data_IF_728420770515
#
_entry.id   IF_728420770515
#
_cell.length_a   1.000
_cell.length_b   1.000
_cell.length_c   1.000
_cell.angle_alpha   90.00
_cell.angle_beta   90.00
_cell.angle_gamma   90.00
#
_symmetry.space_group_name_H-M   'P 1'
#
loop_
_entity.id
_entity.type
_entity.pdbx_description
1 polymer ?
#
# COMPACT_ATOMS: atom_id res chain seq x y z
N UNK A 1 -11.80 4.55 13.60
CA UNK A 1 -11.58 3.44 12.66
C UNK A 1 -10.49 2.54 12.30
N UNK A 2 -10.92 1.30 11.77
CA UNK A 2 -9.30 0.54 11.72
C UNK A 2 -9.83 -0.43 10.41
N UNK A 3 -9.18 -0.42 9.59
CA UNK A 3 -9.00 -1.23 8.20
C UNK A 3 -7.77 -2.19 7.73
N UNK A 4 -7.99 -2.89 7.20
CA UNK A 4 -6.87 -4.06 6.71
C UNK A 4 -7.31 -5.02 5.16
N UNK A 5 -6.44 -4.37 4.26
CA UNK A 5 -6.83 -5.44 2.93
C UNK A 5 -5.50 -5.66 2.39
N UNK A 6 -5.13 -6.60 1.76
CA UNK A 6 -4.25 -7.65 1.18
C UNK A 6 -4.29 -8.27 -0.24
N UNK A 7 -3.20 -7.41 -0.94
CA UNK A 7 -2.60 -8.32 -2.23
C UNK A 7 -0.93 -8.56 -1.15
N UNK A 8 -0.34 -9.47 -1.08
CA UNK A 8 0.81 -9.71 -0.54
C UNK A 8 0.68 -10.90 0.07
N UNK A 9 2.51 -11.90 0.11
CA UNK A 9 2.54 -12.99 0.09
C UNK A 9 2.73 -14.31 0.99
N UNK A 10 2.30 -15.51 0.93
CA UNK A 10 1.48 -16.60 1.65
C UNK A 10 2.18 -16.56 3.16
N UNK A 11 1.79 -15.93 4.03
CA UNK A 11 0.43 -15.77 4.80
C UNK A 11 0.79 -15.07 6.17
N UNK A 12 -0.39 -14.53 7.06
CA UNK A 12 -1.75 -14.51 7.04
C UNK A 12 -2.18 -12.86 8.02
N UNK A 13 -3.01 -12.81 8.32
CA UNK A 13 -4.34 -13.45 9.06
C UNK A 13 -5.71 -13.15 8.06
N UNK A 14 -5.95 -12.21 7.59
CA UNK A 14 -6.48 -11.99 6.82
C UNK A 14 -5.96 -12.22 5.44
N UNK A 15 -6.98 -12.95 4.61
CA UNK A 15 -5.88 -13.73 3.14
C UNK A 15 -4.93 -12.67 2.44
N UNK A 16 -3.63 -13.12 2.92
CA UNK A 16 -2.83 -12.58 1.65
C UNK A 16 -3.01 -13.55 0.58
N UNK A 17 -2.24 -12.86 -0.67
CA UNK A 17 -2.31 -13.85 -2.08
C UNK A 17 -0.98 -13.82 -3.04
N UNK A 18 -0.53 -14.52 -3.54
CA UNK A 18 0.96 -13.99 -4.12
C UNK A 18 1.43 -15.81 -4.31
N UNK A 19 2.93 -15.65 -4.94
CA UNK A 19 3.44 -16.86 -4.94
C UNK A 19 4.47 -16.98 -3.68
N UNK A 20 5.45 -16.34 -3.18
CA UNK A 20 6.32 -16.67 -1.93
C UNK A 20 5.90 -16.30 -0.84
N UNK A 21 6.52 -17.41 0.30
CA UNK A 21 6.18 -17.22 1.61
C UNK A 21 5.78 -16.11 2.70
N UNK A 22 6.37 -14.76 1.84
CA UNK A 22 5.92 -13.71 2.98
C UNK A 22 4.71 -13.25 3.86
N UNK A 23 5.10 -12.68 4.87
CA UNK A 23 3.89 -12.66 5.59
C UNK A 23 3.55 -10.98 6.84
N UNK A 24 2.35 -10.92 7.31
CA UNK A 24 2.13 -9.80 8.27
C UNK A 24 1.18 -8.85 7.98
N UNK A 25 0.88 -7.32 8.47
CA UNK A 25 -0.51 -6.41 8.29
C UNK A 25 0.83 -5.17 7.76
N UNK A 26 -0.68 -4.22 7.17
CA UNK A 26 -0.44 -3.06 6.79
C UNK A 26 -1.91 -3.17 7.32
N UNK A 27 -2.42 -1.57 8.04
CA UNK A 27 -3.38 -1.22 9.47
C UNK A 27 -3.41 0.30 8.86
N UNK A 28 -5.02 0.90 8.65
CA UNK A 28 -4.67 1.64 8.43
C UNK A 28 -5.57 2.42 9.88
N UNK A 29 -5.74 3.39 10.25
CA UNK A 29 -6.26 3.91 11.29
C UNK A 29 -6.47 5.77 11.07
N UNK A 30 -7.86 6.24 11.83
CA UNK A 30 -7.77 7.73 12.01
C UNK A 30 -8.60 7.29 13.40
N UNK A 31 -7.91 8.22 14.55
CA UNK A 31 -8.40 8.45 15.86
C UNK A 31 -9.26 9.23 15.93
N UNK A 32 -9.82 10.63 14.99
CA UNK A 32 -10.82 11.40 14.68
C UNK A 32 -10.84 11.63 13.39
N UNK A 33 -12.24 12.02 13.13
CA UNK A 33 -12.77 12.09 11.22
C UNK A 33 -11.89 13.15 10.83
N UNK A 34 -11.47 13.16 9.71
CA UNK A 34 -10.73 14.29 8.87
C UNK A 34 -9.40 14.13 9.82
N UNK A 35 -8.63 13.87 10.40
CA UNK A 35 -7.36 13.76 11.27
C UNK A 35 -6.58 13.12 10.17
N UNK A 36 -4.94 12.99 10.30
CA UNK A 36 -4.16 12.23 9.83
C UNK A 36 -4.30 10.67 9.91
N UNK A 37 -4.36 10.11 8.90
CA UNK A 37 -4.13 8.29 9.47
C UNK A 37 -3.15 7.91 9.50
N UNK A 38 -2.89 7.31 10.56
CA UNK A 38 -1.90 6.22 10.85
C UNK A 38 -2.29 5.03 10.22
N UNK A 39 -0.77 4.77 9.62
CA UNK A 39 -0.50 3.75 8.69
C UNK A 39 0.75 3.02 9.93
N UNK A 40 -0.18 1.62 10.18
CA UNK A 40 0.59 0.28 11.26
C UNK A 40 1.26 -0.58 9.64
N UNK A 41 2.73 -0.31 9.91
CA UNK A 41 2.95 -1.71 8.91
C UNK A 41 4.06 -2.41 9.99
N UNK A 42 3.63 -3.80 9.11
CA UNK A 42 4.48 -4.96 9.82
C UNK A 42 4.81 -5.54 8.60
N UNK A 43 6.33 -6.08 8.10
CA UNK A 43 5.86 -7.18 6.81
C UNK A 43 7.21 -7.88 7.48
N UNK A 44 7.34 -9.77 6.55
CA UNK A 44 8.31 -10.28 7.32
C UNK A 44 8.37 -11.52 6.27
N UNK A 45 9.51 -12.00 5.83
CA UNK A 45 10.18 -12.97 4.56
C UNK A 45 9.84 -12.56 3.64
N UNK A 46 10.62 -10.91 3.48
CA UNK A 46 10.25 -10.27 2.29
C UNK A 46 11.32 -10.89 0.98
N UNK A 47 12.56 -11.58 2.02
CA UNK A 47 13.64 -12.00 1.22
C UNK A 47 14.35 -11.00 0.32
N UNK A 48 14.38 -9.76 0.52
CA UNK A 48 14.89 -8.64 -0.27
C UNK A 48 14.29 -8.22 -1.86
N UNK A 49 13.31 -9.13 -2.08
CA UNK A 49 12.44 -9.17 -3.05
C UNK A 49 11.10 -8.01 -3.22
N UNK A 50 10.80 -7.48 -2.02
CA UNK A 50 10.00 -6.32 -1.78
C UNK A 50 10.46 -4.86 -2.64
N UNK A 51 10.13 -3.80 -3.51
CA UNK A 51 10.30 -3.33 -4.17
C UNK A 51 9.12 -1.83 -2.80
N UNK A 52 8.39 -1.16 -4.14
CA UNK A 52 7.59 -0.34 -3.78
C UNK A 52 6.11 -0.82 -2.90
N UNK A 53 5.42 -0.12 -2.62
CA UNK A 53 3.66 -0.28 -1.98
C UNK A 53 3.00 0.63 -1.72
N UNK A 54 1.55 0.18 -2.49
CA UNK A 54 0.60 1.57 -3.22
C UNK A 54 -0.56 0.60 -2.59
N UNK A 55 -1.75 2.05 -1.95
CA UNK A 55 -2.97 1.50 -2.55
C UNK A 55 -3.53 1.74 -3.87
N UNK A 56 -4.15 0.62 -4.42
CA UNK A 56 -4.97 0.48 -6.04
C UNK A 56 -6.31 0.73 -5.57
N UNK A 57 -6.50 0.97 -7.20
CA UNK A 57 -8.15 1.05 -7.13
C UNK A 57 -9.10 0.46 -7.11
N UNK A 58 -9.16 -0.25 -6.82
CA UNK A 58 -10.22 -1.58 -6.61
C UNK A 58 -9.70 -2.69 -5.17
N UNK A 59 -10.91 -3.21 -5.03
CA UNK A 59 -10.57 -3.90 -4.28
C UNK A 59 -10.27 -4.86 -4.47
N UNK A 60 -9.32 -6.14 -3.57
CA UNK A 60 -8.93 -7.59 -4.06
C UNK A 60 -10.44 -8.49 -4.17
N UNK A 61 -10.76 -9.67 -5.57
CA UNK A 61 -11.42 -9.92 -6.19
C UNK A 61 -11.30 -11.59 -5.46
N UNK A 62 -11.98 -11.69 -4.44
CA UNK A 62 -11.65 -13.32 -4.01
C UNK A 62 -12.27 -14.42 -4.51
N UNK A 63 -11.13 -15.13 -5.07
CA UNK A 63 -11.84 -16.50 -5.59
C UNK A 63 -10.98 -16.15 -7.44
N UNK A 64 -10.78 -14.98 -8.09
CA UNK A 64 -9.89 -14.59 -8.98
C UNK A 64 -8.59 -15.65 -9.08
N UNK A 65 -8.53 -15.69 -10.65
CA UNK A 65 -6.82 -16.89 -10.46
C UNK A 65 -5.83 -15.99 -10.30
N UNK A 66 -6.14 -14.56 -10.63
CA UNK A 66 -4.90 -13.41 -10.93
C UNK A 66 -5.23 -12.30 -9.83
N UNK A 67 -5.83 -12.55 -8.37
CA UNK A 67 -6.08 -11.54 -7.98
C UNK A 67 -5.48 -10.08 -7.38
N UNK A 68 -4.67 -10.07 -7.90
CA UNK A 68 -3.63 -8.74 -7.77
C UNK A 68 -3.33 -8.14 -9.27
N UNK A 69 -3.55 -8.76 -10.35
CA UNK A 69 -3.47 -8.61 -11.42
C UNK A 69 -3.72 -6.88 -12.13
N UNK A 70 -3.40 -5.92 -13.23
CA UNK A 70 -3.79 -4.96 -13.62
C UNK A 70 -5.06 -5.38 -14.02
N UNK A 71 -5.81 -5.88 -14.71
CA UNK A 71 -6.85 -6.07 -14.79
C UNK A 71 -8.21 -6.29 -13.44
N UNK A 72 -7.58 -6.77 -12.45
CA UNK A 72 -8.53 -7.13 -11.74
C UNK A 72 -8.80 -6.26 -10.84
N UNK A 73 -7.55 -5.17 -10.45
CA UNK A 73 -7.57 -3.91 -9.16
C UNK A 73 -7.10 -2.78 -9.55
N UNK A 74 -6.51 -2.46 -11.08
CA UNK A 74 -6.26 -1.58 -11.68
C UNK A 74 -4.63 -0.74 -11.32
N UNK A 75 -4.45 0.43 -11.44
CA UNK A 75 -3.39 0.91 -10.88
C UNK A 75 -3.45 1.40 -9.68
N UNK A 76 -2.41 2.31 -9.24
CA UNK A 76 -2.53 3.23 -8.15
C UNK A 76 -3.46 3.61 -7.89
N UNK A 77 -4.06 4.72 -6.68
CA UNK A 77 -5.25 5.41 -6.07
C UNK A 77 -4.56 6.55 -6.34
N UNK A 78 -4.29 7.38 -7.48
CA UNK A 78 -4.43 8.55 -7.38
C UNK A 78 -5.65 9.34 -8.22
N UNK A 79 -6.63 9.76 -7.14
CA UNK A 79 -7.38 10.45 -7.43
C UNK A 79 -7.46 11.96 -8.16
N UNK A 80 -6.06 12.37 -7.54
CA UNK A 80 -5.83 13.80 -8.00
C UNK A 80 -5.10 13.81 -9.27
N UNK A 81 -5.18 12.89 -9.99
CA UNK A 81 -3.85 12.76 -11.41
C UNK A 81 -2.89 13.70 -11.06
N UNK A 82 -2.01 13.05 -9.77
CA UNK A 82 -1.08 14.25 -9.75
C UNK A 82 0.28 13.33 -11.11
N UNK A 83 0.81 14.06 -11.54
CA UNK A 83 2.27 13.66 -12.29
C UNK A 83 3.39 13.23 -11.40
N UNK A 84 3.39 11.52 -10.92
CA UNK A 84 4.25 10.77 -10.47
C UNK A 84 5.56 11.18 -11.30
N UNK A 85 5.89 11.45 -12.13
CA UNK A 85 6.95 12.34 -13.02
C UNK A 85 7.49 13.42 -12.15
N UNK A 86 7.06 14.46 -11.34
CA UNK A 86 6.71 15.38 -10.45
C UNK A 86 7.02 15.05 -8.95
N UNK A 87 7.30 13.57 -8.29
CA UNK A 87 7.18 13.26 -7.04
C UNK A 87 8.97 13.36 -6.83
N UNK A 88 9.37 13.69 -5.82
CA UNK A 88 10.69 13.29 -5.51
C UNK A 88 11.19 12.29 -5.12
N UNK A 89 12.35 12.17 -4.92
CA UNK A 89 12.80 10.73 -4.74
C UNK A 89 12.25 9.70 -3.50
N UNK A 90 11.85 8.08 -3.24
CA UNK A 90 11.67 7.86 -2.23
C UNK A 90 11.74 8.19 -0.48
N UNK A 91 10.75 8.97 0.46
CA UNK A 91 11.07 9.50 1.39
C UNK A 91 11.56 10.50 1.50
N UNK A 92 11.56 11.31 0.44
CA UNK A 92 12.48 12.68 0.69
C UNK A 92 11.49 14.14 0.16
N UNK A 93 10.50 13.53 -0.12
CA UNK A 93 9.45 15.19 -0.32
C UNK A 93 8.05 14.90 0.81
N UNK A 94 7.72 15.74 0.28
CA UNK A 94 6.21 16.03 1.48
C UNK A 94 5.09 15.50 1.09
N UNK A 95 4.68 14.78 1.78
CA UNK A 95 3.18 13.95 1.78
C UNK A 95 2.28 14.26 0.72
N UNK A 96 2.61 15.37 0.13
CA UNK A 96 1.06 16.03 -0.74
C UNK A 96 1.95 16.18 -2.33
N UNK A 97 3.51 15.71 -2.06
CA UNK A 97 4.13 15.71 -3.55
C UNK A 97 4.07 14.15 -4.44
N UNK A 98 3.03 13.53 -3.42
CA UNK A 98 2.49 12.06 -4.18
C UNK A 98 1.60 11.51 -4.33
N UNK A 99 1.11 10.41 -4.68
CA UNK A 99 -0.27 9.90 -4.97
C UNK A 99 -0.46 9.47 -3.74
N UNK A 100 -2.03 10.10 -3.67
CA UNK A 100 -2.74 9.72 -2.78
C UNK A 100 -2.32 8.40 -1.98
N UNK A 101 -2.21 7.08 -2.69
CA UNK A 101 -2.44 6.02 -2.48
C UNK A 101 -0.91 5.40 -2.41
N UNK A 102 0.00 6.03 -2.55
CA UNK A 102 1.33 5.76 -2.65
C UNK A 102 2.07 5.75 -1.60
N UNK A 103 2.22 4.50 -0.55
CA UNK A 103 3.36 4.69 0.55
C UNK A 103 4.62 4.41 0.58
N UNK A 104 5.40 4.03 -0.66
CA UNK A 104 6.63 3.84 -0.60
C UNK A 104 7.37 5.46 -1.09
N UNK A 105 6.73 6.00 -1.76
CA UNK A 105 7.08 7.51 -2.41
C UNK A 105 6.68 8.14 -1.34
N UNK A 106 6.12 8.53 -0.60
CA UNK A 106 6.09 9.46 0.84
C UNK A 106 6.83 8.66 1.74
N UNK A 107 7.09 7.34 2.02
CA UNK A 107 7.55 6.69 3.33
C UNK A 107 8.87 5.81 3.45
N UNK A 108 9.15 5.71 1.44
CA UNK A 108 10.50 4.77 1.62
C UNK A 108 10.14 3.42 0.76
N UNK A 109 11.22 2.98 0.18
CA UNK A 109 11.12 1.16 -0.16
C UNK A 109 11.53 0.03 0.79
N UNK A 110 10.72 -0.99 0.05
CA UNK A 110 11.20 -2.00 0.86
C UNK A 110 12.00 -2.63 0.50
N UNK A 111 12.66 -2.34 -0.27
CA UNK A 111 14.19 -2.42 -1.38
C UNK A 111 14.93 -3.12 -0.32
N UNK A 112 15.79 -4.64 -0.15
CA UNK A 112 16.57 -5.06 0.60
C UNK A 112 16.41 -5.50 1.98
N UNK A 113 14.88 -5.18 2.48
CA UNK A 113 14.00 -5.27 3.50
C UNK A 113 13.95 -6.95 3.56
N UNK A 114 14.31 -7.56 4.91
CA UNK A 114 13.68 -9.07 4.92
C UNK A 114 12.65 -9.03 6.01
N UNK A 115 12.40 -8.19 6.99
CA UNK A 115 11.50 -7.89 7.82
C UNK A 115 11.33 -6.52 7.89
N UNK A 116 10.37 -5.95 7.72
CA UNK A 116 10.25 -4.50 8.14
C UNK A 116 8.65 -3.93 8.83
N UNK A 117 9.14 -3.15 9.90
CA UNK A 117 8.25 -3.24 10.80
C UNK A 117 8.14 -1.04 10.84
N UNK A 118 7.08 -0.60 10.88
CA UNK A 118 7.24 0.84 11.01
C UNK A 118 5.54 1.54 11.39
N UNK A 119 5.49 2.57 11.67
CA UNK A 119 4.13 3.65 11.87
C UNK A 119 4.75 5.01 11.47
N UNK A 120 3.64 5.21 10.52
CA UNK A 120 3.50 6.55 9.73
C UNK A 120 2.22 7.36 9.95
N UNK A 121 2.65 8.53 9.80
CA UNK A 121 1.52 9.55 9.71
C UNK A 121 1.08 10.32 8.50
N UNK A 122 -0.33 9.96 8.00
CA UNK A 122 -0.41 10.47 6.69
C UNK A 122 -1.73 11.25 6.84
N UNK A 123 -1.56 12.93 6.43
CA UNK A 123 -2.86 13.74 6.42
C UNK A 123 -3.38 13.78 4.83
N UNK A 124 -2.29 13.30 4.07
CA UNK A 124 -2.82 13.21 2.43
C UNK A 124 -3.41 11.85 2.22
N UNK A 125 -3.84 11.01 3.02
CA UNK A 125 -4.37 9.60 2.78
C UNK A 125 -6.20 9.41 3.92
N UNK A 126 -6.87 9.86 3.35
CA UNK A 126 -7.94 10.23 4.52
C UNK A 126 -8.99 8.68 4.15
N UNK A 127 -9.37 8.02 5.68
CA UNK A 127 -10.37 7.27 5.69
C UNK A 127 -11.97 7.54 5.41
N UNK A 128 -12.30 8.79 5.14
CA UNK A 128 -13.65 9.31 4.93
C UNK A 128 -13.36 10.47 3.38
N UNK A 129 -14.74 10.64 2.93
CA UNK A 129 -14.98 11.45 1.96
C UNK A 129 -14.60 10.73 0.61
N UNK A 130 -14.79 11.69 -0.39
CA UNK A 130 -14.24 11.33 -1.93
C UNK A 130 -13.34 10.82 -2.27
N UNK A 131 -12.57 11.11 -1.52
CA UNK A 131 -10.79 10.16 -1.88
C UNK A 131 -10.33 9.85 -1.00
N UNK A 132 -11.23 8.87 -0.46
CA UNK A 132 -11.23 7.78 1.05
C UNK A 132 -10.08 6.90 0.03
N UNK A 133 -9.85 5.99 0.64
CA UNK A 133 -9.12 4.52 0.58
C UNK A 133 -9.16 3.38 0.92
N UNK A 134 -10.51 3.59 1.99
CA UNK A 134 -11.34 2.26 2.31
C UNK A 134 -12.25 1.83 1.11
N UNK A 135 -12.13 0.53 1.16
CA UNK A 135 -12.89 -0.37 0.46
C UNK A 135 -11.73 -0.60 -0.96
N UNK A 136 -10.42 -0.58 -0.59
CA UNK A 136 -9.45 -0.36 -1.89
C UNK A 136 -8.21 -1.40 -1.25
N UNK A 137 -7.59 -2.32 -2.34
CA UNK A 137 -6.63 -3.03 -1.96
C UNK A 137 -5.38 -2.61 -1.68
N UNK A 138 -4.05 -2.76 -1.01
CA UNK A 138 -2.63 -2.58 -1.12
C UNK A 138 -2.14 -3.57 -1.71
N UNK A 139 -1.00 -3.37 -2.54
CA UNK A 139 0.00 -4.16 -2.87
C UNK A 139 1.74 -3.86 -2.66
N UNK A 140 2.28 -4.51 -2.16
CA UNK A 140 3.61 -4.69 -1.87
C UNK A 140 4.09 -5.44 -3.66
N UNK A 141 4.94 -4.94 -4.19
CA UNK A 141 5.36 -4.78 -5.73
C UNK A 141 6.93 -5.44 -5.31
N UNK A 142 7.16 -6.14 -6.44
CA UNK A 142 8.69 -6.56 -6.64
C UNK A 142 9.65 -5.55 -6.91
N UNK A 143 10.89 -5.88 -6.86
CA UNK A 143 12.04 -4.73 -6.68
C UNK A 143 12.30 -3.89 -8.57
N UNK A 144 11.45 -4.96 -9.36
CA UNK A 144 11.21 -4.53 -10.90
C UNK A 144 9.88 -4.27 -10.78
N UNK A 145 8.90 -3.48 -10.23
CA UNK A 145 7.65 -2.98 -10.57
C UNK A 145 6.60 -4.10 -10.40
N UNK A 146 6.71 -5.53 -11.21
CA UNK A 146 6.30 -6.25 -10.60
C UNK A 146 5.09 -6.79 -9.80
N UNK A 147 4.18 -7.58 -9.64
CA UNK A 147 3.08 -7.71 -8.79
C UNK A 147 3.47 -9.58 -8.65
#
# INVERSE_FOLDING_TARGET
FSFSFFCLLKASHRKWFGPVSSGGQVKFSQAVPQGPTEITVSLKNLQSLAGGYHVHILPIIVGSSDPCSDTDILGHFNPLAWNTSSSPSPGVGTVDQYEIGDISGKFGMLTGQNNFDAVYMDPNMPLTGPYSIMGRSVVVHYTDGSR
#
